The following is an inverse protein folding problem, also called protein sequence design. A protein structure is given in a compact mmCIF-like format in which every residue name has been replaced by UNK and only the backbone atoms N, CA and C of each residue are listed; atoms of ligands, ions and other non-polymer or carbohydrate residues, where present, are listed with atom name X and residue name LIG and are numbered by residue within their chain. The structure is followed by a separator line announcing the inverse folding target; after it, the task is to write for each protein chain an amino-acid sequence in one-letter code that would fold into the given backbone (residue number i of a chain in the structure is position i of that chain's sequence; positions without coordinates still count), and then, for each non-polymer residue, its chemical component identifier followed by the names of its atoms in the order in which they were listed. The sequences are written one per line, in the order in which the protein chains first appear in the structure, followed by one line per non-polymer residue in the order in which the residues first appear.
data_IF_500818477390
#
_entry.id   IF_500818477390
#
_cell.length_a   1.000
_cell.length_b   1.000
_cell.length_c   1.000
_cell.angle_alpha   90.00
_cell.angle_beta   90.00
_cell.angle_gamma   90.00
#
_symmetry.space_group_name_H-M   'P 1'
#
loop_
_entity.id
_entity.type
_entity.pdbx_description
1 polymer ?
#
# COMPACT_ATOMS: atom_id res chain seq x y z
N UNK A 1 4.56 -4.62 4.67
CA UNK A 1 4.70 -5.04 6.18
C UNK A 1 6.32 -5.49 5.95
N UNK A 2 6.42 -6.41 5.92
CA UNK A 2 7.62 -7.30 5.35
C UNK A 2 8.95 -6.79 4.80
N UNK A 3 8.80 -5.70 4.22
CA UNK A 3 9.75 -4.55 3.34
C UNK A 3 10.33 -3.74 4.00
N UNK A 4 9.37 -3.06 4.96
CA UNK A 4 10.04 -2.19 5.78
C UNK A 4 10.50 -2.54 7.28
N UNK A 5 10.39 -3.89 7.51
CA UNK A 5 11.09 -4.42 8.44
C UNK A 5 12.24 -4.75 8.19
N UNK A 6 12.79 -5.11 6.72
CA UNK A 6 13.61 -5.85 5.96
C UNK A 6 14.27 -4.32 5.35
N UNK A 7 14.21 -3.57 5.99
CA UNK A 7 15.04 -2.39 5.97
C UNK A 7 14.67 -1.44 5.06
N UNK A 8 13.50 -1.81 3.87
CA UNK A 8 13.84 -1.01 2.64
C UNK A 8 12.86 0.35 3.11
N UNK A 9 13.79 1.71 1.91
CA UNK A 9 14.58 2.70 2.10
C UNK A 9 12.71 3.21 1.42
N UNK A 10 12.72 2.14 0.47
CA UNK A 10 11.92 3.19 -0.65
C UNK A 10 10.18 2.52 0.01
N UNK A 11 10.06 1.73 0.43
CA UNK A 11 8.42 1.29 1.13
C UNK A 11 8.78 2.48 2.22
N UNK A 12 9.81 2.13 3.39
CA UNK A 12 9.66 3.25 4.70
C UNK A 12 9.33 4.89 3.60
N UNK A 13 10.06 5.63 2.70
CA UNK A 13 9.54 6.60 2.22
C UNK A 13 8.06 6.95 2.26
N UNK A 14 7.70 5.42 1.28
CA UNK A 14 6.40 5.70 0.36
C UNK A 14 5.07 6.15 1.57
N UNK A 15 5.13 5.21 2.43
CA UNK A 15 4.17 5.06 3.81
C UNK A 15 4.76 6.50 4.72
N UNK A 16 5.72 7.30 4.33
CA UNK A 16 5.87 8.03 5.66
C UNK A 16 4.98 9.46 4.76
N UNK A 17 5.45 9.42 3.39
CA UNK A 17 4.63 9.96 2.18
C UNK A 17 3.13 10.35 2.56
N UNK A 18 2.32 8.94 2.25
CA UNK A 18 1.31 9.02 2.05
C UNK A 18 0.72 9.23 3.66
N UNK A 19 1.32 8.84 4.63
CA UNK A 19 0.32 9.33 6.02
C UNK A 19 1.01 10.99 6.05
N UNK A 20 1.99 11.75 5.96
CA UNK A 20 2.17 13.21 5.77
C UNK A 20 1.20 13.76 5.20
N UNK A 21 0.67 13.36 3.65
CA UNK A 21 -0.24 13.97 2.63
C UNK A 21 -1.51 13.72 3.41
N UNK A 22 -2.20 12.46 3.71
CA UNK A 22 -3.36 12.56 4.31
C UNK A 22 -3.58 13.12 5.74
N UNK A 23 -1.97 13.51 6.45
CA UNK A 23 -2.57 14.57 7.47
C UNK A 23 -2.95 16.16 7.49
N UNK A 24 -2.46 15.74 6.22
CA UNK A 24 -2.25 17.41 5.49
C UNK A 24 -3.92 17.63 4.91
N UNK A 25 -4.71 16.71 4.13
CA UNK A 25 -5.63 16.74 3.93
C UNK A 25 -6.45 16.64 4.93
N UNK A 26 -6.17 15.94 5.64
CA UNK A 26 -7.59 15.97 6.71
C UNK A 26 -7.61 16.96 7.75
N UNK A 27 -6.57 17.93 8.33
CA UNK A 27 -6.33 19.03 8.73
C UNK A 27 -7.82 19.51 8.85
N UNK A 28 -8.49 19.83 8.17
CA UNK A 28 -9.80 20.44 8.17
C UNK A 28 -10.70 19.99 8.95
N UNK A 29 -10.62 18.56 8.65
CA UNK A 29 -12.18 17.78 9.31
C UNK A 29 -11.61 17.22 11.03
N UNK A 30 -10.27 16.61 10.69
CA UNK A 30 -9.83 15.88 12.37
C UNK A 30 -8.38 17.06 12.81
N UNK A 31 -8.58 18.31 12.92
CA UNK A 31 -7.32 19.32 13.56
C UNK A 31 -6.31 18.69 14.52
N UNK A 32 -7.09 18.11 15.74
CA UNK A 32 -6.30 17.84 16.60
C UNK A 32 -5.82 16.46 16.77
N UNK A 33 -6.45 15.35 16.20
CA UNK A 33 -5.80 14.17 15.39
C UNK A 33 -4.49 14.14 14.74
N UNK A 34 -4.76 15.43 13.76
CA UNK A 34 -3.68 15.53 12.97
C UNK A 34 -2.40 16.03 13.07
N UNK A 35 -2.86 17.21 14.05
CA UNK A 35 -1.65 17.63 14.79
C UNK A 35 -1.17 16.83 15.46
N UNK A 36 -1.65 16.23 16.46
CA UNK A 36 -0.78 15.60 17.56
C UNK A 36 -0.28 14.45 16.40
N UNK A 37 -0.62 13.38 15.44
CA UNK A 37 0.30 12.52 14.87
C UNK A 37 1.32 13.10 14.44
N UNK A 38 1.00 14.09 12.97
CA UNK A 38 2.27 14.96 12.40
C UNK A 38 3.36 14.98 13.29
N UNK A 39 3.07 16.04 14.38
CA UNK A 39 3.80 16.81 15.63
C UNK A 39 4.57 15.54 15.96
N UNK A 40 3.73 14.51 16.53
CA UNK A 40 4.13 13.28 17.22
C UNK A 40 5.73 12.54 15.74
N UNK A 41 5.50 12.15 14.69
CA UNK A 41 6.06 11.64 14.03
C UNK A 41 6.80 12.72 13.20
N UNK A 42 6.40 13.89 13.07
CA UNK A 42 7.26 14.61 11.75
C UNK A 42 8.01 15.94 12.75
N UNK A 43 7.45 16.53 13.95
CA UNK A 43 7.87 17.82 14.72
C UNK A 43 7.22 18.50 14.08
N UNK A 44 6.64 18.62 12.94
CA UNK A 44 5.48 19.49 12.71
C UNK A 44 3.92 19.41 12.12
N UNK A 45 3.40 20.44 13.15
CA UNK A 45 1.51 19.96 12.78
C UNK A 45 1.24 20.28 11.54
N UNK A 46 0.37 19.41 10.91
CA UNK A 46 -0.41 19.45 9.61
C UNK A 46 -1.16 20.44 10.04
N UNK A 47 -1.88 20.49 10.92
CA UNK A 47 -3.00 22.37 10.63
C UNK A 47 -2.00 23.04 9.88
N UNK A 48 -0.61 23.28 10.28
CA UNK A 48 -0.49 24.71 9.74
C UNK A 48 0.47 24.56 7.70
N UNK A 49 -0.17 23.90 7.63
CA UNK A 49 -0.24 23.21 6.47
C UNK A 49 -1.04 24.22 5.86
N UNK A 50 -0.78 25.27 4.55
CA UNK A 50 -1.59 25.91 3.90
C UNK A 50 -1.72 25.56 2.62
N UNK A 51 -1.71 24.37 1.86
CA UNK A 51 -1.66 23.76 0.74
C UNK A 51 -2.20 22.52 0.81
N UNK A 52 -2.78 22.12 0.03
CA UNK A 52 -3.36 20.78 -0.21
C UNK A 52 -2.01 19.84 -1.02
N UNK A 53 -1.88 18.46 -0.61
CA UNK A 53 -0.37 17.95 -0.69
C UNK A 53 -0.43 17.91 -2.63
N UNK A 54 0.25 17.95 -2.42
CA UNK A 54 0.35 17.73 -4.02
C UNK A 54 1.60 16.80 -4.81
N UNK A 55 1.68 16.09 -6.22
CA UNK A 55 2.29 15.14 -6.74
C UNK A 55 3.82 14.97 -6.55
N UNK A 56 4.22 14.20 -5.64
CA UNK A 56 5.62 14.28 -5.13
C UNK A 56 6.42 13.59 -6.34
N UNK A 57 6.06 13.13 -7.63
CA UNK A 57 6.79 13.04 -8.40
C UNK A 57 7.21 13.80 -9.38
N UNK A 58 6.32 15.29 -9.35
CA UNK A 58 6.28 16.06 -9.82
C UNK A 58 6.94 15.98 -11.87
N UNK A 59 7.84 16.41 -12.24
CA UNK A 59 8.36 16.07 -13.77
C UNK A 59 8.50 14.15 -14.27
N UNK A 60 8.65 13.47 -13.09
CA UNK A 60 9.25 12.14 -13.20
C UNK A 60 7.70 11.20 -12.65
N UNK A 61 6.93 11.90 -12.61
CA UNK A 61 5.39 11.27 -12.90
C UNK A 61 5.10 10.55 -14.19
N UNK A 62 4.74 9.20 -14.17
CA UNK A 62 4.62 8.73 -15.34
C UNK A 62 3.39 8.13 -15.25
N UNK A 63 2.47 9.00 -16.14
CA UNK A 63 0.68 8.81 -16.31
C UNK A 63 0.07 7.57 -17.15
N UNK A 64 1.22 7.15 -17.65
CA UNK A 64 0.65 5.23 -18.14
C UNK A 64 1.14 4.50 -17.57
N UNK A 65 2.55 4.28 -16.79
CA UNK A 65 2.79 3.34 -15.86
C UNK A 65 1.40 3.35 -14.79
N UNK A 66 1.12 4.83 -14.14
CA UNK A 66 -0.02 4.74 -13.09
C UNK A 66 -1.30 4.78 -13.52
N UNK A 67 -1.85 4.67 -14.89
CA UNK A 67 -3.12 3.97 -15.61
C UNK A 67 -2.74 2.29 -15.15
N UNK A 68 -2.36 2.27 -15.96
CA UNK A 68 -1.98 0.75 -15.84
C UNK A 68 -1.54 -0.18 -14.62
N UNK A 69 -1.30 0.71 -13.34
CA UNK A 69 -1.26 0.07 -12.36
C UNK A 69 -2.71 0.08 -11.90
N UNK A 70 -3.54 1.41 -11.89
CA UNK A 70 -4.64 1.55 -11.67
C UNK A 70 -5.82 0.69 -12.15
N UNK A 71 -5.47 0.51 -13.44
CA UNK A 71 -6.57 -0.68 -14.44
C UNK A 71 -6.18 -2.05 -13.77
N UNK A 72 -5.16 -2.45 -13.06
CA UNK A 72 -4.95 -3.79 -12.54
C UNK A 72 -5.49 -4.02 -10.65
N UNK A 73 -5.71 -2.81 -10.76
CA UNK A 73 -6.10 -2.72 -8.87
C UNK A 73 -7.11 -3.50 -8.90
N UNK A 74 -8.44 -3.60 -9.32
CA UNK A 74 -9.38 -4.36 -8.57
C UNK A 74 -9.17 -6.23 -8.80
N UNK A 75 -8.26 -6.88 -10.10
CA UNK A 75 -7.75 -7.50 -10.38
C UNK A 75 -6.81 -8.11 -8.90
N UNK A 76 -5.80 -7.57 -8.99
CA UNK A 76 -5.15 -7.30 -7.66
C UNK A 76 -6.24 -7.61 -6.28
N UNK A 77 -6.69 -7.06 -6.05
CA UNK A 77 -7.99 -7.14 -5.08
C UNK A 77 -8.59 -8.38 -4.75
N UNK A 78 -9.15 -8.78 -6.01
CA UNK A 78 -9.88 -9.95 -5.85
C UNK A 78 -8.96 -11.23 -6.08
N UNK A 79 -7.73 -10.95 -6.90
CA UNK A 79 -6.84 -12.60 -6.64
C UNK A 79 -6.24 -12.58 -5.13
N UNK A 80 -6.14 -11.46 -3.97
CA UNK A 80 -5.61 -11.51 -2.75
C UNK A 80 -6.95 -12.13 -2.07
N UNK A 81 -8.19 -11.81 -2.64
CA UNK A 81 -9.49 -11.89 -1.27
C UNK A 81 -10.16 -12.93 -1.83
N UNK A 82 -9.46 -13.58 -3.34
CA UNK A 82 -9.40 -15.00 -3.40
C UNK A 82 -8.98 -16.08 -2.73
N UNK A 83 -7.62 -16.02 -2.49
CA UNK A 83 -6.68 -16.75 -2.07
C UNK A 83 -6.66 -16.87 -0.55
N UNK A 84 -7.05 -15.86 0.27
CA UNK A 84 -7.64 -15.46 1.37
C UNK A 84 -8.97 -16.59 2.08
N UNK A 85 -10.09 -16.03 0.92
CA UNK A 85 -11.10 -17.31 0.56
C UNK A 85 -10.95 -18.77 0.83
N UNK A 86 -10.20 -19.00 -0.45
CA UNK A 86 -9.72 -20.79 -0.49
C UNK A 86 -8.87 -21.05 0.56
N UNK A 87 -8.39 -20.61 1.37
CA UNK A 87 -7.34 -20.61 2.87
C UNK A 87 -7.84 -21.21 3.64
N UNK A 88 -9.14 -20.15 3.89
CA UNK A 88 -10.45 -20.65 4.98
C UNK A 88 -11.44 -21.66 4.37
N UNK A 89 -11.85 -21.77 3.17
CA UNK A 89 -12.60 -22.45 3.01
C UNK A 89 -11.85 -24.31 2.86
N UNK A 90 -10.45 -24.20 2.54
CA UNK A 90 -10.16 -25.21 2.74
C UNK A 90 -9.69 -25.75 4.61
N UNK A 91 -9.91 -24.71 5.41
CA UNK A 91 -9.67 -24.82 6.59
C UNK A 91 -7.97 -24.30 6.94
N UNK A 92 -7.35 -23.87 5.96
CA UNK A 92 -5.91 -23.57 6.31
C UNK A 92 -6.09 -22.45 6.72
N UNK A 93 -5.00 -22.62 8.06
CA UNK A 93 -4.66 -20.67 8.54
C UNK A 93 -3.73 -20.16 7.23
N UNK A 94 -3.89 -18.98 8.01
CA UNK A 94 -3.43 -17.94 6.57
C UNK A 94 -2.04 -17.68 6.38
N UNK A 95 -1.12 -17.92 7.78
CA UNK A 95 0.00 -18.17 7.70
C UNK A 95 0.55 -19.35 6.88
N UNK A 96 -0.06 -20.52 6.64
CA UNK A 96 0.18 -21.66 5.58
C UNK A 96 0.37 -21.30 4.77
N UNK A 97 1.19 -22.65 4.05
CA UNK A 97 1.20 -22.68 2.18
C UNK A 97 -0.09 -22.86 1.63
N UNK A 98 -0.17 -22.68 0.58
CA UNK A 98 -1.30 -23.38 -0.35
C UNK A 98 -1.03 -23.09 -1.91
N UNK A 99 -0.77 -24.49 -2.28
CA UNK A 99 -0.71 -25.26 -3.15
C UNK A 99 -1.88 -25.08 -4.57
N UNK A 100 -1.46 -24.90 -5.86
CA UNK A 100 -2.58 -25.20 -7.20
C UNK A 100 -3.42 -23.65 -6.97
N UNK A 101 -2.30 -22.47 -6.37
CA UNK A 101 -3.06 -20.93 -6.74
C UNK A 101 -2.48 -20.82 -7.87
N UNK A 102 -2.88 -20.43 -9.06
CA UNK A 102 -2.37 -19.88 -10.10
C UNK A 102 -2.14 -18.35 -10.38
N UNK A 103 -0.96 -17.60 -10.50
CA UNK A 103 -1.22 -16.49 -10.50
C UNK A 103 -1.44 -15.90 -11.93
N UNK A 104 -2.73 -15.08 -12.23
CA UNK A 104 -3.20 -14.32 -13.77
C UNK A 104 -2.29 -13.61 -14.43
N UNK A 105 -2.12 -13.93 -15.95
CA UNK A 105 -1.02 -13.18 -16.86
C UNK A 105 -1.05 -11.60 -16.47
N UNK A 106 -1.80 -11.06 -16.27
CA UNK A 106 -1.89 -9.46 -16.03
C UNK A 106 -1.40 -9.43 -15.19
N UNK A 107 -1.27 -9.87 -13.87
CA UNK A 107 -0.31 -9.95 -12.37
C UNK A 107 0.94 -10.46 -12.37
N UNK A 108 1.88 -11.10 -13.30
CA UNK A 108 3.12 -11.24 -13.37
C UNK A 108 3.91 -10.66 -12.46
N UNK A 109 3.57 -9.61 -13.34
CA UNK A 109 4.82 -8.43 -12.37
C UNK A 109 4.84 -8.27 -10.86
N UNK A 110 3.57 -8.89 -10.58
CA UNK A 110 3.75 -9.13 -8.97
C UNK A 110 4.03 -10.27 -8.49
N UNK A 111 4.43 -11.36 -9.34
CA UNK A 111 4.60 -12.93 -8.41
C UNK A 111 5.14 -13.00 -7.79
N UNK A 112 6.25 -12.47 -7.84
CA UNK A 112 7.72 -12.36 -6.62
C UNK A 112 6.65 -12.33 -4.85
N UNK A 113 5.82 -10.68 -4.71
CA UNK A 113 5.97 -10.64 -3.63
C UNK A 113 4.09 -11.38 -3.78
N UNK A 114 2.92 -11.68 -4.73
CA UNK A 114 2.07 -12.61 -4.20
C UNK A 114 2.42 -13.89 -3.66
N UNK A 115 3.29 -14.67 -4.17
CA UNK A 115 4.02 -15.49 -3.76
C UNK A 115 4.63 -16.12 -2.27
N UNK A 116 5.16 -14.28 -2.11
CA UNK A 116 5.94 -14.31 -0.67
C UNK A 116 4.99 -14.07 0.32
N UNK A 117 3.98 -13.27 -0.36
CA UNK A 117 2.76 -12.71 0.63
C UNK A 117 1.85 -13.75 0.96
N UNK A 118 1.47 -14.80 0.15
CA UNK A 118 0.50 -15.95 0.68
C UNK A 118 1.24 -17.08 0.66
N UNK A 119 2.72 -17.54 0.42
CA UNK A 119 3.02 -18.81 0.44
C UNK A 119 2.82 -19.76 -0.54
N UNK A 120 2.65 -19.31 -1.48
CA UNK A 120 2.37 -20.33 -2.89
C UNK A 120 3.14 -20.85 -2.71
N UNK A 121 2.58 -22.31 -3.32
CA UNK A 121 3.19 -23.34 -3.58
C UNK A 121 2.99 -24.32 -4.99
#
# INVERSE_FOLDING_TARGET
KSRLYDGDLNAAWTIHRIVRDFMSAFSPICPFFTHHISSTIYGQSAVDVDSFPGNPFGKKYDENRNGYLRSITNELQSFNGEVWSTKKENGISLNQPISGVVIPENLKEFSEILTSMHSLE
#
